data_IF_925655694725
#
_entry.id   IF_925655694725
#
_cell.length_a   1.000
_cell.length_b   1.000
_cell.length_c   1.000
_cell.angle_alpha   90.00
_cell.angle_beta   90.00
_cell.angle_gamma   90.00
#
_symmetry.space_group_name_H-M   'P 1'
#
loop_
_entity.id
_entity.type
_entity.pdbx_description
1 polymer ?
#
# COMPACT_ATOMS: atom_id res chain seq x y z
N UNK A 1 -7.67 10.21 17.20
CA UNK A 1 -7.53 10.62 15.47
C UNK A 1 -6.73 9.19 14.68
N UNK A 2 -7.93 8.50 13.98
CA UNK A 2 -7.51 7.88 13.07
C UNK A 2 -6.60 8.30 11.86
N UNK A 3 -5.32 7.67 12.23
CA UNK A 3 -4.22 8.39 10.90
C UNK A 3 -4.63 7.62 9.93
N UNK A 4 -4.95 8.56 8.99
CA UNK A 4 -5.07 7.92 7.65
C UNK A 4 -3.72 7.15 7.17
N UNK A 5 -3.68 6.01 6.23
CA UNK A 5 -3.08 5.04 5.78
C UNK A 5 -2.55 5.49 4.60
N UNK A 6 -1.09 5.55 4.04
CA UNK A 6 -1.01 6.21 3.10
C UNK A 6 0.00 5.07 2.50
N UNK A 7 -0.52 4.83 1.20
CA UNK A 7 0.37 3.66 0.42
C UNK A 7 0.90 4.17 -0.87
N UNK A 8 2.18 3.64 -1.15
CA UNK A 8 3.03 3.80 -2.39
C UNK A 8 3.44 2.84 -3.69
N UNK A 9 3.14 3.23 -4.41
CA UNK A 9 3.69 2.40 -5.72
C UNK A 9 4.55 2.15 -5.53
N UNK A 10 5.76 0.93 -5.48
CA UNK A 10 6.81 0.40 -5.76
C UNK A 10 7.85 0.65 -6.93
N UNK A 11 6.52 0.71 -7.67
CA UNK A 11 7.04 0.64 -8.97
C UNK A 11 7.10 1.78 -9.85
N UNK A 12 6.53 3.15 -9.67
CA UNK A 12 6.05 4.50 -9.81
C UNK A 12 5.99 5.66 -8.80
N UNK A 13 6.41 5.18 -7.33
CA UNK A 13 6.16 5.99 -6.34
C UNK A 13 5.43 6.53 -6.40
N UNK A 14 3.96 6.41 -7.28
CA UNK A 14 2.87 7.09 -7.36
C UNK A 14 2.28 6.59 -5.71
N UNK A 15 1.52 7.81 -5.23
CA UNK A 15 0.50 7.60 -4.02
C UNK A 15 -0.61 6.55 -4.21
N UNK A 16 -1.25 5.19 -3.78
CA UNK A 16 -1.88 4.61 -4.24
C UNK A 16 -3.61 4.63 -3.94
N UNK A 17 -4.26 4.82 -4.31
CA UNK A 17 -5.78 4.99 -3.86
C UNK A 17 -6.32 3.71 -2.81
N UNK A 18 -6.71 4.16 -1.85
CA UNK A 18 -7.46 2.96 -0.96
C UNK A 18 -8.95 2.98 -1.51
N UNK A 19 -9.39 1.73 -2.14
CA UNK A 19 -10.72 1.33 -2.26
C UNK A 19 -11.46 0.37 -1.70
N UNK A 20 -10.77 0.43 -0.46
CA UNK A 20 -11.40 -0.99 0.70
C UNK A 20 -12.90 -0.02 1.22
N UNK A 21 -14.03 -0.97 1.59
CA UNK A 21 -15.00 -1.00 1.54
C UNK A 21 -15.13 -1.83 3.20
N UNK A 22 -15.13 -1.01 4.01
CA UNK A 22 -15.29 -1.62 5.54
C UNK A 22 -13.79 -2.10 6.50
N UNK A 23 -13.87 -3.39 6.93
CA UNK A 23 -12.60 -3.91 7.51
C UNK A 23 -11.55 -3.96 7.16
N UNK A 24 -11.20 -4.00 5.59
CA UNK A 24 -10.21 -4.41 5.07
C UNK A 24 -9.74 -3.15 4.18
N UNK A 25 -8.44 -3.17 4.16
CA UNK A 25 -7.44 -1.88 3.22
C UNK A 25 -7.49 -2.74 1.76
N UNK A 26 -7.70 -1.99 0.67
CA UNK A 26 -7.11 -2.50 -0.43
C UNK A 26 -6.98 -0.74 -0.83
N UNK A 27 -5.15 -0.96 -1.36
CA UNK A 27 -4.86 -0.24 -1.92
C UNK A 27 -4.69 -0.59 -3.77
N UNK A 28 -5.23 0.55 -4.64
CA UNK A 28 -4.76 0.31 -5.92
C UNK A 28 -3.46 1.36 -6.67
N UNK A 29 -2.60 1.25 -7.29
CA UNK A 29 -1.58 2.40 -8.28
C UNK A 29 -2.61 2.81 -9.10
N UNK A 30 -3.09 4.20 -9.28
CA UNK A 30 -4.00 4.81 -10.30
C UNK A 30 -3.13 4.18 -11.92
N UNK A 31 -1.62 4.25 -11.32
CA UNK A 31 -1.23 3.86 -12.80
C UNK A 31 -1.45 2.51 -13.49
N UNK A 32 -1.78 1.27 -12.46
CA UNK A 32 -2.38 0.11 -13.00
C UNK A 32 -0.89 -1.03 -13.13
N UNK A 33 0.28 -0.17 -11.94
CA UNK A 33 1.54 -0.79 -11.84
C UNK A 33 1.02 -1.94 -10.74
N UNK A 34 0.58 -1.96 -9.62
CA UNK A 34 0.25 -3.05 -8.64
C UNK A 34 -0.70 -2.66 -7.80
N UNK A 35 -0.84 -3.23 -7.02
CA UNK A 35 -1.99 -3.61 -5.89
C UNK A 35 -1.56 -3.78 -4.56
N UNK A 36 -2.28 -3.52 -3.33
CA UNK A 36 -1.61 -3.97 -1.91
C UNK A 36 -3.17 -4.31 -1.38
N UNK A 37 -3.11 -5.27 -0.55
CA UNK A 37 -4.41 -6.59 -0.26
C UNK A 37 -4.86 -7.44 -1.16
N UNK A 38 -6.10 -7.85 -0.24
CA UNK A 38 -6.60 -7.09 0.90
C UNK A 38 -5.99 -7.29 2.12
N UNK A 39 -5.82 -6.15 3.39
CA UNK A 39 -5.39 -6.72 4.70
C UNK A 39 -6.46 -6.10 5.52
N UNK A 40 -6.45 -6.78 6.83
CA UNK A 40 -7.10 -6.59 8.35
C UNK A 40 -6.87 -5.20 8.26
N UNK A 41 -7.96 -4.20 8.19
CA UNK A 41 -7.42 -2.74 8.94
C UNK A 41 -7.17 -2.75 10.67
N UNK A 42 -6.89 -4.13 11.30
CA UNK A 42 -6.75 -4.24 12.38
C UNK A 42 -5.32 -4.32 12.54
N UNK A 43 -5.06 -4.51 11.59
CA UNK A 43 -3.22 -5.30 11.11
C UNK A 43 -2.56 -4.30 10.17
N UNK A 44 -3.10 -3.78 9.59
CA UNK A 44 -2.14 -2.67 8.72
C UNK A 44 -2.03 -1.68 9.17
N UNK A 45 -0.83 -1.40 9.25
CA UNK A 45 0.27 -0.27 9.77
C UNK A 45 0.76 0.94 8.78
N UNK A 46 0.67 2.01 8.84
CA UNK A 46 2.10 2.77 7.66
C UNK A 46 3.54 1.70 7.89
N UNK A 47 4.34 1.53 8.96
CA UNK A 47 5.40 1.52 9.15
C UNK A 47 5.13 0.06 8.10
N UNK A 48 3.95 -1.09 8.23
CA UNK A 48 3.87 -2.16 7.14
C UNK A 48 4.03 -1.92 5.51
N UNK A 49 3.02 -1.00 5.68
CA UNK A 49 2.92 -0.21 3.90
C UNK A 49 4.86 0.48 3.64
N UNK A 50 5.21 1.31 4.43
CA UNK A 50 6.63 1.32 4.04
C UNK A 50 7.48 0.41 4.19
N UNK A 51 7.89 -0.75 4.91
CA UNK A 51 8.17 -2.06 4.56
C UNK A 51 8.04 -2.05 3.50
N UNK A 52 6.55 -2.76 3.43
CA UNK A 52 6.46 -3.27 2.15
C UNK A 52 6.55 -2.77 0.94
N UNK A 53 6.79 -1.72 0.52
CA UNK A 53 7.26 -0.47 -0.35
C UNK A 53 8.51 -0.31 -0.59
N UNK A 54 9.67 -0.55 0.84
CA UNK A 54 11.03 -0.68 0.77
C UNK A 54 11.27 -2.19 0.33
N UNK A 55 10.61 -3.52 0.46
CA UNK A 55 10.99 -4.89 0.54
C UNK A 55 10.86 -4.80 -1.07
N UNK A 56 9.84 -4.51 -1.74
CA UNK A 56 9.16 -4.37 -3.39
C UNK A 56 10.48 -3.78 -4.05
N UNK A 57 10.73 -2.57 -3.43
CA UNK A 57 11.59 -1.49 -4.55
C UNK A 57 12.98 -2.37 -4.44
N UNK A 58 13.40 -3.06 -3.31
CA UNK A 58 14.79 -3.68 -3.47
C UNK A 58 14.58 -4.85 -4.31
N UNK A 59 13.96 -5.50 -4.40
CA UNK A 59 13.73 -7.14 -4.76
C UNK A 59 13.42 -6.43 -6.29
N UNK A 60 12.94 -5.63 -6.67
CA UNK A 60 12.66 -5.69 -7.70
C UNK A 60 13.91 -4.39 -8.66
N UNK A 61 14.88 -3.68 -7.96
CA UNK A 61 15.94 -3.21 -8.44
C UNK A 61 17.16 -4.06 -8.81
N UNK A 62 17.11 -4.65 -10.10
CA UNK A 62 18.02 -5.06 -10.62
C UNK A 62 18.44 -4.34 -12.05
#
# INVERSE_FOLDING_TARGET
MKKLLVAKCFKCDSEMIEIGRGDNYHFICPNGCSQIGPSPSILLTQDELDKDYEFNKKSMGK
#
